data_IF_420282836713
#
_entry.id   IF_420282836713
#
_cell.length_a   1.000
_cell.length_b   1.000
_cell.length_c   1.000
_cell.angle_alpha   90.00
_cell.angle_beta   90.00
_cell.angle_gamma   90.00
#
_symmetry.space_group_name_H-M   'P 1'
#
loop_
_entity.id
_entity.type
_entity.pdbx_description
1 polymer ?
#
# COMPACT_ATOMS: atom_id res chain seq x y z
N UNK A 1 17.02 -12.85 -12.23
CA UNK A 1 16.45 -12.57 -11.19
C UNK A 1 14.97 -13.70 -10.74
N UNK A 2 14.40 -14.32 -9.39
CA UNK A 2 13.75 -15.18 -9.59
C UNK A 2 12.45 -14.49 -9.94
N UNK A 3 11.65 -15.40 -10.88
CA UNK A 3 10.22 -15.45 -11.11
C UNK A 3 9.68 -13.86 -11.82
N UNK A 4 10.96 -13.33 -12.05
CA UNK A 4 10.74 -11.81 -13.12
C UNK A 4 10.27 -12.18 -14.48
N UNK A 5 9.21 -11.40 -15.01
CA UNK A 5 8.83 -11.03 -16.47
C UNK A 5 8.70 -9.52 -16.44
N UNK A 6 9.61 -9.00 -17.18
CA UNK A 6 9.53 -7.58 -17.03
C UNK A 6 8.22 -7.20 -18.15
N UNK A 7 7.69 -8.21 -19.18
CA UNK A 7 6.33 -7.89 -20.32
C UNK A 7 5.37 -8.02 -19.68
N UNK A 8 5.38 -9.20 -18.60
CA UNK A 8 3.83 -9.18 -17.64
C UNK A 8 3.54 -7.57 -16.83
N UNK A 9 4.91 -7.04 -16.21
CA UNK A 9 4.76 -6.23 -15.30
C UNK A 9 4.40 -5.23 -16.26
N UNK A 10 4.74 -4.88 -17.19
CA UNK A 10 4.66 -4.17 -18.53
C UNK A 10 3.00 -3.92 -18.61
N UNK A 11 2.79 -4.65 -19.60
CA UNK A 11 1.05 -5.59 -19.15
C UNK A 11 0.29 -5.62 -18.18
N UNK A 12 0.36 -5.64 -17.27
CA UNK A 12 -0.11 -5.73 -16.24
C UNK A 12 -0.81 -4.15 -15.60
N UNK A 13 0.66 -3.03 -15.87
CA UNK A 13 0.52 -1.96 -15.43
C UNK A 13 -0.50 -1.20 -16.66
N UNK A 14 -0.16 -1.82 -17.81
CA UNK A 14 -0.72 -0.87 -18.92
C UNK A 14 -2.42 -1.10 -18.66
N UNK A 15 -2.73 -2.79 -18.64
CA UNK A 15 -4.24 -2.79 -18.15
C UNK A 15 -4.97 -1.79 -17.34
N UNK A 16 -4.19 -1.59 -16.13
CA UNK A 16 -5.06 -0.24 -15.03
C UNK A 16 -4.99 1.30 -16.26
N UNK A 17 -3.19 1.50 -16.40
CA UNK A 17 -3.16 2.96 -17.14
C UNK A 17 -4.33 3.31 -18.66
N UNK A 18 -4.60 2.11 -19.17
CA UNK A 18 -5.13 2.32 -20.42
C UNK A 18 -6.70 2.31 -19.87
N UNK A 19 -7.07 2.13 -18.77
CA UNK A 19 -8.48 2.32 -18.29
C UNK A 19 -8.52 3.56 -17.69
N UNK A 20 -7.74 4.54 -17.37
CA UNK A 20 -7.93 5.78 -16.71
C UNK A 20 -9.12 6.72 -17.02
N UNK A 21 -9.29 6.90 -18.21
CA UNK A 21 -10.95 7.54 -18.02
C UNK A 21 -11.86 7.37 -17.56
N UNK A 22 -12.11 5.89 -17.64
CA UNK A 22 -13.27 4.98 -16.98
C UNK A 22 -13.09 5.24 -15.60
N UNK A 23 -11.89 5.12 -14.90
CA UNK A 23 -11.53 5.30 -13.69
C UNK A 23 -11.74 6.74 -12.92
N UNK A 24 -11.40 7.28 -14.22
CA UNK A 24 -11.16 9.18 -13.45
C UNK A 24 -12.41 9.35 -13.34
N UNK A 25 -13.49 8.81 -14.27
CA UNK A 25 -15.51 8.86 -14.40
C UNK A 25 -15.61 8.65 -12.90
N UNK A 26 -15.69 7.59 -12.29
CA UNK A 26 -16.33 7.75 -10.84
C UNK A 26 -15.42 8.52 -9.95
N UNK A 27 -14.95 9.31 -9.89
CA UNK A 27 -14.33 10.44 -9.46
C UNK A 27 -15.13 12.02 -9.67
N UNK A 28 -15.25 11.79 -10.59
CA UNK A 28 -16.14 12.76 -11.36
C UNK A 28 -17.22 12.74 -10.84
N UNK A 29 -17.96 11.37 -10.61
CA UNK A 29 -19.63 11.47 -10.57
C UNK A 29 -19.72 11.46 -9.02
N UNK A 30 -18.40 11.24 -8.38
CA UNK A 30 -18.59 11.41 -6.86
C UNK A 30 -18.60 13.37 -6.70
N UNK A 31 -17.88 13.29 -7.15
CA UNK A 31 -17.99 15.03 -6.78
C UNK A 31 -19.43 15.36 -7.33
N UNK A 32 -19.22 15.10 -8.69
CA UNK A 32 -21.14 15.76 -8.62
C UNK A 32 -21.63 15.77 -8.10
N UNK A 33 -21.95 14.56 -7.38
CA UNK A 33 -23.20 14.29 -6.58
C UNK A 33 -23.16 14.68 -5.30
N UNK A 34 -21.40 15.16 -4.83
CA UNK A 34 -21.17 15.71 -4.03
C UNK A 34 -20.85 14.92 -2.63
N UNK A 35 -20.18 15.17 -1.50
CA UNK A 35 -19.46 14.13 -0.23
C UNK A 35 -18.95 14.88 0.55
N UNK A 36 -19.72 14.22 1.87
CA UNK A 36 -19.15 14.78 3.75
C UNK A 36 -17.96 14.62 3.97
N UNK A 37 -17.55 12.44 3.85
CA UNK A 37 -16.47 12.06 4.56
C UNK A 37 -16.02 11.46 2.87
N UNK A 38 -14.62 11.29 3.17
CA UNK A 38 -13.83 10.73 2.17
C UNK A 38 -13.30 9.06 3.26
N UNK A 39 -14.06 7.86 3.24
CA UNK A 39 -13.75 7.05 4.15
C UNK A 39 -13.23 5.37 3.74
N UNK A 40 -12.16 5.09 4.33
CA UNK A 40 -11.23 4.15 3.89
C UNK A 40 -11.45 2.89 4.50
N UNK A 41 -12.07 1.80 4.38
CA UNK A 41 -12.56 0.72 5.06
C UNK A 41 -12.02 -0.93 4.41
N UNK A 42 -11.15 -2.00 4.45
CA UNK A 42 -10.81 -2.98 3.97
C UNK A 42 -10.82 -3.83 5.16
N UNK A 43 -9.79 -5.10 5.34
CA UNK A 43 -8.97 -5.59 6.05
C UNK A 43 -7.31 -5.83 5.10
N UNK A 44 -6.83 -6.48 6.41
CA UNK A 44 -5.41 -6.35 6.05
C UNK A 44 -4.28 -6.11 4.64
N UNK A 45 -3.57 -6.61 4.12
CA UNK A 45 -3.75 -5.84 3.26
C UNK A 45 -3.98 -4.74 2.18
N UNK A 46 -5.51 -4.96 2.03
CA UNK A 46 -5.98 -4.24 1.18
C UNK A 46 -5.98 -2.61 1.89
N UNK A 47 -6.34 -3.10 3.03
CA UNK A 47 -6.70 -2.08 3.96
C UNK A 47 -5.05 -1.06 3.66
N UNK A 48 -3.89 -1.77 4.25
CA UNK A 48 -2.82 -1.09 4.42
C UNK A 48 -2.26 0.08 2.68
N UNK A 49 -2.76 -0.89 2.34
CA UNK A 49 -2.64 -0.16 0.27
C UNK A 49 -3.72 0.99 0.25
N UNK A 50 -4.89 0.99 0.84
CA UNK A 50 -5.50 2.46 0.55
C UNK A 50 -5.34 3.30 1.87
N UNK A 51 -4.35 3.45 2.93
CA UNK A 51 -4.31 3.84 3.74
C UNK A 51 -3.35 5.05 3.29
N UNK A 52 -1.92 5.02 2.20
CA UNK A 52 -1.22 6.07 1.90
C UNK A 52 -2.32 7.16 1.47
N UNK A 53 -3.65 6.59 1.00
CA UNK A 53 -4.61 8.06 0.24
C UNK A 53 -5.48 9.01 1.61
N UNK A 54 -5.51 8.14 2.48
CA UNK A 54 -6.09 8.78 3.63
C UNK A 54 -5.34 9.62 4.65
N UNK A 55 -3.68 9.39 4.35
CA UNK A 55 -2.57 10.14 4.45
C UNK A 55 -2.70 11.13 3.75
N UNK A 56 -2.70 10.82 2.35
CA UNK A 56 -2.23 12.14 0.97
C UNK A 56 -3.83 13.46 1.54
N UNK A 57 -4.94 12.66 1.55
CA UNK A 57 -6.16 13.68 2.02
C UNK A 57 -5.39 14.47 3.48
N UNK A 58 -5.06 14.02 4.53
CA UNK A 58 -4.51 14.27 5.78
C UNK A 58 -3.98 15.42 5.27
N UNK A 59 -2.63 15.63 4.57
CA UNK A 59 -1.46 16.46 4.10
C UNK A 59 -2.18 17.04 3.43
N UNK A 60 -2.65 17.16 2.21
CA UNK A 60 -2.65 18.37 1.14
C UNK A 60 -4.04 18.65 1.04
N UNK A 61 -5.03 18.26 1.73
CA UNK A 61 -6.26 18.97 1.73
C UNK A 61 -6.92 19.41 2.80
N UNK A 62 -8.00 19.93 2.63
CA UNK A 62 -9.13 20.16 4.05
C UNK A 62 -10.24 18.86 4.02
N UNK A 63 -10.00 18.16 2.99
CA UNK A 63 -11.51 17.02 2.42
C UNK A 63 -11.45 16.00 3.40
N UNK A 64 -12.46 16.37 4.23
CA UNK A 64 -12.86 15.30 5.46
C UNK A 64 -12.57 13.98 4.94
N UNK A 65 -11.72 13.09 5.61
CA UNK A 65 -10.89 11.41 5.55
C UNK A 65 -11.18 10.95 7.05
N UNK A 66 -11.42 9.56 6.83
CA UNK A 66 -11.05 8.93 7.86
C UNK A 66 -10.89 7.62 7.49
N UNK A 67 -10.26 6.53 7.85
CA UNK A 67 -10.16 5.33 8.05
C UNK A 67 -9.86 4.18 9.01
N UNK A 68 -10.81 3.08 8.57
CA UNK A 68 -10.62 1.86 10.15
C UNK A 68 -10.47 0.67 9.39
N UNK A 69 -10.54 -0.13 10.00
CA UNK A 69 -9.94 -1.97 9.53
C UNK A 69 -11.80 -2.17 9.70
N UNK A 70 -12.58 -2.68 8.91
CA UNK A 70 -13.51 -3.61 8.72
C UNK A 70 -14.35 -4.05 9.66
N UNK A 71 -13.84 -5.04 10.51
CA UNK A 71 -14.04 -5.77 11.63
C UNK A 71 -14.06 -4.09 13.00
N UNK A 72 -13.26 -3.49 12.92
CA UNK A 72 -13.24 -2.70 14.31
C UNK A 72 -14.51 -1.44 13.44
N UNK A 73 -14.58 -0.74 12.42
CA UNK A 73 -16.15 -0.10 12.11
C UNK A 73 -17.50 -1.21 12.45
N UNK A 74 -17.47 -2.24 12.07
CA UNK A 74 -18.64 -3.10 12.24
C UNK A 74 -18.89 -3.22 13.81
N UNK A 75 -18.16 -3.21 14.82
CA UNK A 75 -18.46 -3.33 16.14
C UNK A 75 -18.55 -1.79 17.14
N UNK A 76 -17.30 -0.89 16.40
CA UNK A 76 -17.66 0.53 16.96
C UNK A 76 -18.22 1.38 16.54
N UNK A 77 -18.66 0.94 14.54
CA UNK A 77 -19.12 2.55 14.03
C UNK A 77 -18.20 3.63 13.83
N UNK A 78 -18.52 4.24 12.91
CA UNK A 78 -17.94 5.98 12.88
C UNK A 78 -19.31 6.40 13.08
N UNK A 79 -19.28 7.84 13.64
CA UNK A 79 -20.49 8.44 14.06
C UNK A 79 -20.37 9.98 13.25
N UNK A 80 -19.17 10.33 12.04
CA UNK A 80 -18.89 11.01 11.24
C UNK A 80 -19.66 10.51 10.25
N UNK A 81 -19.98 9.27 9.94
CA UNK A 81 -20.83 9.02 8.92
C UNK A 81 -22.38 9.28 8.31
N UNK A 82 -21.96 9.67 7.38
CA UNK A 82 -23.75 10.12 7.12
C UNK A 82 -24.00 9.43 5.84
N UNK A 83 -25.28 9.49 5.59
CA UNK A 83 -25.83 8.82 3.53
C UNK A 83 -25.30 10.03 2.58
N UNK A 84 -24.15 10.66 2.87
CA UNK A 84 -23.56 11.76 1.68
C UNK A 84 -22.03 11.18 1.52
N UNK A 85 -21.89 10.70 2.53
CA UNK A 85 -19.85 9.79 3.17
C UNK A 85 -20.47 9.09 1.61
N UNK A 86 -19.13 8.84 1.26
CA UNK A 86 -17.80 7.67 0.08
C UNK A 86 -17.78 6.82 1.16
N UNK A 87 -17.55 5.89 0.64
CA UNK A 87 -16.65 4.49 1.04
C UNK A 87 -16.11 3.99 0.27
N UNK A 88 -14.62 3.87 0.44
CA UNK A 88 -13.42 3.39 0.00
C UNK A 88 -13.04 1.48 0.25
N UNK A 89 -13.57 0.84 -0.63
CA UNK A 89 -12.97 -0.56 -0.29
C UNK A 89 -12.57 -1.23 -1.33
N UNK A 90 -11.87 -1.92 -1.08
CA UNK A 90 -11.26 -3.15 -1.76
C UNK A 90 -11.02 -4.64 -1.50
N UNK A 91 -11.01 -5.81 -2.13
CA UNK A 91 -10.82 -6.98 -1.97
C UNK A 91 -10.09 -7.85 -3.13
N UNK A 92 -8.65 -8.40 -2.91
CA UNK A 92 -8.37 -9.18 -3.75
C UNK A 92 -9.77 -10.04 -4.86
N UNK A 93 -10.36 -11.19 -4.06
CA UNK A 93 -11.19 -11.81 -4.07
C UNK A 93 -12.58 -11.36 -4.25
N UNK A 94 -12.73 -10.19 -3.41
CA UNK A 94 -14.32 -9.98 -3.20
C UNK A 94 -14.69 -10.28 -2.22
N UNK A 95 -14.52 -11.39 -2.08
CA UNK A 95 -15.41 -12.19 -0.91
C UNK A 95 -14.74 -11.70 0.66
N UNK A 96 -13.99 -11.30 1.35
CA UNK A 96 -13.46 -11.13 1.95
C UNK A 96 -15.01 -10.81 3.26
N UNK A 97 -15.25 -12.03 4.02
CA UNK A 97 -16.13 -11.69 5.35
C UNK A 97 -16.21 -10.37 5.91
N UNK A 98 -15.22 -9.86 6.34
CA UNK A 98 -15.33 -8.91 7.01
C UNK A 98 -15.33 -7.72 6.42
N UNK A 99 -15.00 -7.22 5.43
CA UNK A 99 -15.35 -6.58 4.35
C UNK A 99 -16.52 -6.18 3.52
N UNK A 100 -17.14 -7.75 3.48
CA UNK A 100 -18.20 -7.72 2.83
C UNK A 100 -19.45 -7.31 3.77
N UNK A 101 -19.70 -7.89 5.48
CA UNK A 101 -20.45 -7.58 6.32
C UNK A 101 -20.08 -5.56 6.35
N UNK A 102 -19.12 -5.44 6.30
CA UNK A 102 -18.47 -3.76 5.80
C UNK A 102 -19.58 -3.27 5.20
N UNK A 103 -19.45 -3.73 3.87
CA UNK A 103 -20.56 -3.05 2.78
C UNK A 103 -21.90 -2.81 3.46
N UNK A 104 -22.22 -4.22 3.56
CA UNK A 104 -23.92 -4.43 4.10
C UNK A 104 -23.90 -3.52 5.04
N UNK A 105 -23.57 -2.74 5.80
CA UNK A 105 -23.46 -2.17 6.73
C UNK A 105 -23.66 -0.53 6.13
N UNK A 106 -22.31 -0.52 5.64
CA UNK A 106 -22.21 0.97 5.07
C UNK A 106 -23.59 1.24 3.99
N UNK A 107 -24.21 0.17 3.02
CA UNK A 107 -25.51 0.41 2.21
C UNK A 107 -26.79 0.51 3.42
N UNK A 108 -27.19 0.30 4.14
CA UNK A 108 -28.16 -0.06 4.66
C UNK A 108 -28.14 1.51 5.45
N UNK A 109 -26.87 2.31 6.27
CA UNK A 109 -26.71 3.44 6.16
C UNK A 109 -27.11 4.51 4.95
N UNK A 110 -27.16 4.19 3.74
CA UNK A 110 -27.20 4.82 2.31
C UNK A 110 -25.78 5.53 2.45
N UNK A 111 -24.39 5.12 2.40
CA UNK A 111 -23.14 5.14 2.33
C UNK A 111 -23.07 4.92 0.70
N UNK A 112 -22.25 6.15 0.03
CA UNK A 112 -22.20 5.55 -1.43
C UNK A 112 -20.98 4.47 -1.40
N UNK A 113 -20.75 3.46 -2.27
CA UNK A 113 -19.54 2.75 -2.35
C UNK A 113 -18.46 2.93 -3.49
N UNK A 114 -17.79 3.07 -3.32
CA UNK A 114 -16.60 2.77 -4.56
C UNK A 114 -15.66 1.69 -3.99
N UNK A 115 -15.83 0.78 -5.13
CA UNK A 115 -15.05 -0.59 -4.77
C UNK A 115 -14.12 -1.25 -5.68
N UNK A 116 -12.63 -1.76 -5.20
CA UNK A 116 -11.24 -2.03 -6.48
C UNK A 116 -11.67 -3.45 -6.07
N UNK A 117 -11.99 -4.32 -6.70
CA UNK A 117 -11.86 -5.46 -6.86
C UNK A 117 -10.71 -6.75 -7.78
N UNK A 118 -10.53 -7.62 -7.47
CA UNK A 118 -9.20 -8.65 -7.84
C UNK A 118 -10.23 -9.41 -9.03
N UNK A 119 -11.16 -9.28 -9.22
CA UNK A 119 -12.10 -10.14 -9.74
C UNK A 119 -13.46 -9.53 -9.92
N UNK A 120 -13.78 -9.57 -11.39
CA UNK A 120 -15.13 -9.14 -11.84
C UNK A 120 -16.43 -9.76 -10.83
N UNK A 121 -17.26 -9.07 -10.84
CA UNK A 121 -18.53 -9.50 -10.77
C UNK A 121 -18.64 -10.24 -9.37
N UNK A 122 -17.88 -9.83 -8.08
CA UNK A 122 -17.62 -9.95 -7.07
C UNK A 122 -19.23 -9.50 -6.22
N UNK A 123 -18.85 -10.44 -4.56
CA UNK A 123 -20.06 -10.01 -4.06
C UNK A 123 -20.01 -8.80 -3.58
N UNK A 124 -18.86 -8.21 -3.48
CA UNK A 124 -18.33 -6.74 -2.74
C UNK A 124 -18.74 -6.22 -4.27
N UNK A 125 -18.49 -6.17 -5.49
CA UNK A 125 -18.90 -5.28 -6.44
C UNK A 125 -20.63 -5.32 -6.60
N UNK A 126 -21.21 -6.14 -6.43
CA UNK A 126 -22.74 -5.85 -6.63
C UNK A 126 -23.39 -5.37 -5.25
N UNK A 127 -22.49 -5.31 -3.96
CA UNK A 127 -22.97 -4.49 -3.14
C UNK A 127 -22.53 -3.31 -3.20
N UNK A 128 -21.30 -2.52 -4.44
CA UNK A 128 -20.97 -1.20 -4.99
C UNK A 128 -21.55 -0.35 -5.57
N UNK A 129 -22.15 0.79 -5.21
CA UNK A 129 -22.36 1.62 -7.08
C UNK A 129 -21.24 2.05 -7.77
N UNK A 130 -20.38 1.77 -7.56
CA UNK A 130 -18.71 2.02 -8.27
C UNK A 130 -17.88 1.23 -7.74
N UNK A 131 -17.89 0.29 -9.45
CA UNK A 131 -16.77 -0.85 -9.19
C UNK A 131 -15.35 -0.80 -10.14
N UNK A 132 -14.73 -0.90 -10.11
CA UNK A 132 -13.12 -1.45 -11.13
C UNK A 132 -12.72 -2.76 -10.41
N UNK A 133 -12.56 -3.81 -11.36
CA UNK A 133 -12.43 -4.99 -11.34
C UNK A 133 -10.81 -4.66 -12.05
N UNK A 134 -9.71 -4.60 -11.09
CA UNK A 134 -8.10 -4.40 -11.46
C UNK A 134 -7.44 -5.77 -11.96
N UNK A 135 -7.99 -7.07 -11.93
CA UNK A 135 -7.99 -8.21 -12.15
C UNK A 135 -6.22 -9.00 -11.64
N UNK A 136 -5.17 -8.78 -13.15
CA UNK A 136 -3.77 -9.31 -12.79
C UNK A 136 -2.77 -7.43 -12.50
N UNK A 137 -3.93 -6.44 -12.93
CA UNK A 137 -3.21 -5.33 -13.12
C UNK A 137 -2.88 -4.62 -11.94
N UNK A 138 -1.41 -4.46 -11.63
CA UNK A 138 -1.00 -3.76 -10.80
C UNK A 138 -0.13 -2.74 -11.28
N UNK A 139 0.51 -1.52 -10.32
CA UNK A 139 0.04 -1.74 -8.73
C UNK A 139 -1.12 -1.02 -8.46
N UNK A 140 -2.29 -1.44 -7.41
CA UNK A 140 -3.36 -0.96 -7.10
C UNK A 140 -3.86 -0.02 -7.14
N UNK A 141 -2.56 0.85 -6.27
CA UNK A 141 -2.56 1.67 -5.82
C UNK A 141 -2.34 3.17 -6.86
N UNK A 142 -2.48 2.48 -8.32
CA UNK A 142 -2.79 3.41 -9.98
C UNK A 142 -3.98 3.53 -9.79
N UNK A 143 -5.08 3.09 -9.37
CA UNK A 143 -6.61 3.07 -9.32
C UNK A 143 -7.04 3.65 -8.45
N UNK A 144 -6.19 3.86 -7.53
CA UNK A 144 -6.72 4.95 -6.14
C UNK A 144 -6.03 6.20 -6.64
N UNK A 145 -4.87 6.54 -7.38
CA UNK A 145 -4.52 7.73 -7.90
C UNK A 145 -5.52 8.25 -8.38
N UNK A 146 -5.87 7.53 -9.54
CA UNK A 146 -6.93 7.76 -10.66
C UNK A 146 -8.05 8.28 -9.73
N UNK A 147 -8.59 7.61 -9.13
CA UNK A 147 -9.86 8.27 -8.32
C UNK A 147 -9.76 9.32 -7.28
N UNK A 148 -8.68 8.78 -6.19
CA UNK A 148 -8.55 9.59 -5.10
C UNK A 148 -7.97 11.48 -5.68
N UNK A 149 -6.63 10.98 -6.55
CA UNK A 149 -5.98 11.98 -7.32
C UNK A 149 -7.06 13.02 -8.26
N UNK A 150 -8.25 12.21 -8.73
CA UNK A 150 -9.15 13.29 -9.46
C UNK A 150 -10.33 13.91 -8.78
N UNK A 151 -10.25 13.48 -7.83
CA UNK A 151 -11.17 14.08 -6.55
C UNK A 151 -10.16 14.87 -5.96
N UNK A 152 -9.06 14.85 -5.50
CA UNK A 152 -8.66 16.48 -5.22
C UNK A 152 -8.34 17.11 -6.03
N UNK A 153 -8.22 16.58 -7.46
CA UNK A 153 -8.12 18.20 -8.44
C UNK A 153 -9.53 18.88 -8.69
N UNK A 154 -10.70 17.69 -8.50
CA UNK A 154 -11.87 18.28 -9.01
C UNK A 154 -12.49 19.35 -8.00
N UNK A 155 -11.69 18.85 -6.47
CA UNK A 155 -12.15 20.07 -5.20
C UNK A 155 -10.75 21.13 -5.25
N UNK A 156 -10.23 21.23 -6.10
CA UNK A 156 -8.92 22.24 -6.00
C UNK A 156 -7.79 21.74 -5.46
N UNK A 157 -7.47 20.80 -5.10
CA UNK A 157 -6.32 20.43 -4.01
C UNK A 157 -5.28 19.95 -4.49
N UNK A 158 -5.27 19.16 -5.78
CA UNK A 158 -4.25 19.20 -7.32
C UNK A 158 -3.77 19.50 -8.17
N UNK A 159 -4.37 21.01 -8.02
CA UNK A 159 -4.29 21.57 -9.80
C UNK A 159 -3.24 20.63 -10.79
N UNK A 160 -1.97 20.02 -10.36
CA UNK A 160 -1.28 19.57 -11.53
C UNK A 160 -1.64 18.09 -11.30
N UNK A 161 -2.46 17.52 -11.24
CA UNK A 161 -3.32 15.84 -11.25
C UNK A 161 -3.23 15.58 -12.58
N UNK A 162 -3.80 16.73 -13.59
CA UNK A 162 -3.51 16.27 -15.03
C UNK A 162 -2.43 16.02 -15.49
N UNK A 163 -1.30 16.72 -15.25
CA UNK A 163 0.31 16.36 -15.83
C UNK A 163 0.55 15.02 -15.20
N UNK A 164 -0.08 15.37 -13.60
CA UNK A 164 0.66 14.02 -12.80
C UNK A 164 0.53 12.47 -13.88
N UNK A 165 -0.90 12.51 -13.76
CA UNK A 165 -1.86 11.25 -14.44
C UNK A 165 -1.09 11.59 -15.69
N UNK A 166 -0.88 11.84 -16.38
CA UNK A 166 -0.07 12.04 -18.13
C UNK A 166 1.17 11.46 -18.00
N UNK A 167 1.92 11.85 -16.61
CA UNK A 167 3.84 11.44 -16.45
C UNK A 167 3.28 10.27 -16.26
N UNK A 168 2.46 9.81 -15.34
CA UNK A 168 2.61 8.30 -14.83
C UNK A 168 2.80 6.78 -16.18
N UNK A 169 2.09 7.66 -17.41
CA UNK A 169 2.54 6.73 -18.44
C UNK A 169 3.39 5.69 -18.85
N UNK A 170 4.46 5.86 -18.20
CA UNK A 170 5.97 5.19 -18.53
C UNK A 170 5.98 4.55 -16.98
N UNK A 171 5.44 4.46 -16.10
CA UNK A 171 5.60 4.03 -14.60
C UNK A 171 5.77 2.78 -14.81
N UNK A 172 5.19 1.63 -15.62
CA UNK A 172 5.37 0.51 -15.35
C UNK A 172 6.49 -0.34 -15.92
N UNK A 173 7.18 0.67 -16.87
CA UNK A 173 9.00 0.34 -17.28
C UNK A 173 9.93 0.63 -16.38
N UNK A 174 9.54 2.00 -15.59
CA UNK A 174 10.20 2.21 -14.74
C UNK A 174 10.41 1.11 -13.26
N UNK A 175 8.69 0.93 -13.15
CA UNK A 175 9.31 -0.22 -11.87
C UNK A 175 9.38 -1.74 -12.19
N UNK A 176 9.44 -1.83 -13.26
CA UNK A 176 10.61 -3.22 -13.92
C UNK A 176 11.83 -3.13 -13.78
N UNK A 177 12.17 -1.76 -14.10
CA UNK A 177 13.97 -1.17 -14.06
C UNK A 177 14.24 -1.44 -12.78
N UNK A 178 13.20 -0.68 -11.64
CA UNK A 178 13.47 -1.00 -10.12
C UNK A 178 13.57 -2.58 -9.12
N UNK A 179 12.84 -2.77 -10.19
CA UNK A 179 13.00 -4.23 -9.82
C UNK A 179 14.45 -5.30 -9.84
N UNK A 180 15.00 -4.85 -11.02
CA UNK A 180 16.43 -5.10 -11.90
C UNK A 180 17.31 -4.55 -10.64
N UNK A 181 17.40 -3.02 -11.18
CA UNK A 181 17.96 -2.35 -9.14
C UNK A 181 18.17 -3.14 -8.79
N UNK A 182 16.99 -3.20 -7.86
CA UNK A 182 17.26 -3.78 -6.19
C UNK A 182 17.28 -5.15 -6.39
N UNK A 183 17.24 -6.21 -7.69
CA UNK A 183 17.33 -7.44 -6.95
C UNK A 183 18.50 -8.14 -6.27
N UNK A 184 19.65 -7.55 -6.47
CA UNK A 184 21.00 -8.05 -6.16
C UNK A 184 20.72 -7.65 -4.64
N UNK A 185 20.12 -6.49 -3.85
CA UNK A 185 20.69 -5.65 -2.74
C UNK A 185 19.47 -6.31 -1.95
N UNK A 186 17.80 -6.85 -2.57
CA UNK A 186 16.82 -7.40 -2.11
C UNK A 186 17.31 -9.09 -1.79
N UNK A 187 18.68 -9.71 -3.12
CA UNK A 187 18.42 -11.31 -2.28
C UNK A 187 19.46 -11.08 -1.51
N UNK A 188 20.47 -10.30 -1.05
CA UNK A 188 21.25 -10.22 -0.03
C UNK A 188 20.69 -10.13 1.35
N UNK A 189 19.67 -9.15 1.46
CA UNK A 189 18.71 -8.60 2.43
C UNK A 189 18.22 -10.14 3.30
N UNK A 190 17.64 -11.47 1.96
CA UNK A 190 17.25 -12.38 2.17
C UNK A 190 17.70 -13.20 2.68
N UNK A 191 19.30 -13.44 2.21
CA UNK A 191 19.81 -14.40 2.27
C UNK A 191 20.69 -14.32 3.84
N UNK A 192 20.91 -12.68 4.15
CA UNK A 192 21.14 -12.78 5.45
C UNK A 192 20.47 -12.34 6.38
N UNK A 193 18.91 -12.22 6.10
CA UNK A 193 17.60 -12.22 7.57
C UNK A 193 17.08 -12.85 7.29
N UNK A 194 16.81 -13.40 6.46
CA UNK A 194 15.27 -14.74 6.53
C UNK A 194 14.95 -15.51 7.60
N UNK A 195 16.49 -16.28 8.18
CA UNK A 195 16.40 -16.69 9.44
C UNK A 195 16.73 -15.96 10.52
N UNK A 196 16.85 -14.74 10.78
CA UNK A 196 16.74 -14.00 12.31
C UNK A 196 15.83 -14.29 12.92
N UNK A 197 15.60 -14.44 14.34
CA UNK A 197 14.82 -14.64 15.39
C UNK A 197 14.24 -13.88 15.31
N UNK A 198 14.57 -12.60 14.73
CA UNK A 198 13.70 -11.32 15.46
C UNK A 198 14.05 -9.82 13.79
N UNK A 199 13.22 -9.26 13.31
CA UNK A 199 13.05 -8.40 12.43
C UNK A 199 12.58 -6.65 12.63
N UNK A 200 13.08 -5.68 13.31
CA UNK A 200 12.13 -4.41 13.51
C UNK A 200 12.19 -3.86 12.10
N UNK A 201 10.83 -3.27 11.67
CA UNK A 201 10.65 -2.92 10.27
C UNK A 201 10.10 -1.88 10.83
N UNK A 202 10.59 -0.64 9.87
CA UNK A 202 10.34 0.86 10.15
C UNK A 202 10.12 1.61 9.27
N UNK A 203 8.96 2.45 9.24
CA UNK A 203 8.95 3.66 8.31
C UNK A 203 7.98 4.65 8.77
N UNK A 204 7.30 6.14 8.17
CA UNK A 204 6.59 6.84 8.29
C UNK A 204 5.44 6.97 7.39
N UNK A 205 4.65 8.26 7.72
CA UNK A 205 4.12 8.75 6.49
C UNK A 205 2.87 7.80 5.92
N UNK A 206 3.41 7.93 3.94
CA UNK A 206 3.02 7.09 3.21
C UNK A 206 3.42 5.45 3.38
N UNK A 207 4.71 5.84 4.04
CA UNK A 207 5.01 4.24 3.72
C UNK A 207 4.58 3.50 5.12
N UNK A 208 4.33 4.09 6.36
CA UNK A 208 4.06 3.56 7.39
C UNK A 208 2.92 2.10 6.99
N UNK A 209 1.72 2.20 6.51
CA UNK A 209 1.14 1.04 6.03
C UNK A 209 1.98 0.21 5.65
N UNK A 210 2.11 0.13 4.67
CA UNK A 210 3.69 -0.64 3.57
C UNK A 210 4.75 -1.44 4.84
N UNK A 211 4.86 -1.08 5.50
CA UNK A 211 6.09 -0.96 6.47
C UNK A 211 5.24 -2.30 7.28
N UNK A 212 4.27 -2.22 8.09
CA UNK A 212 3.00 -2.69 8.66
C UNK A 212 2.63 -3.74 7.63
N UNK A 213 2.13 -3.72 6.59
CA UNK A 213 1.63 -4.61 5.62
C UNK A 213 2.74 -5.69 5.10
N UNK A 214 3.56 -5.30 5.18
CA UNK A 214 4.89 -6.01 4.68
C UNK A 214 5.33 -7.23 5.60
N UNK A 215 5.52 -6.39 6.58
CA UNK A 215 5.77 -7.21 7.89
C UNK A 215 4.58 -8.33 8.27
N UNK A 216 3.47 -7.89 8.48
CA UNK A 216 2.31 -9.27 8.89
C UNK A 216 2.14 -9.92 7.82
N UNK A 217 1.78 -9.36 6.41
CA UNK A 217 1.23 -10.23 5.66
C UNK A 217 1.99 -10.94 5.05
N UNK A 218 3.72 -10.68 4.60
CA UNK A 218 4.75 -11.42 3.88
C UNK A 218 5.29 -12.00 4.53
N UNK A 219 5.88 -11.50 5.75
CA UNK A 219 7.39 -11.82 6.75
C UNK A 219 6.77 -12.76 7.79
N UNK A 220 5.83 -12.59 8.52
CA UNK A 220 4.74 -13.31 9.52
C UNK A 220 4.45 -14.68 8.74
N UNK A 221 2.59 -13.95 7.88
CA UNK A 221 2.00 -14.93 7.57
C UNK A 221 2.79 -15.72 6.64
N UNK A 222 3.47 -15.55 5.74
CA UNK A 222 3.74 -16.04 4.51
C UNK A 222 5.60 -16.63 4.60
N UNK A 223 6.41 -16.05 5.25
CA UNK A 223 7.67 -17.28 6.10
C UNK A 223 7.92 -17.88 7.21
N UNK A 224 6.84 -17.03 8.29
CA UNK A 224 7.06 -17.44 9.15
C UNK A 224 8.38 -16.38 10.13
N UNK A 225 9.17 -15.42 9.50
CA UNK A 225 9.82 -14.58 10.33
C UNK A 225 9.19 -13.97 10.95
N UNK A 226 9.59 -13.63 12.32
CA UNK A 226 9.08 -12.96 13.81
C UNK A 226 9.12 -11.33 13.14
N UNK A 227 8.83 -10.79 13.25
CA UNK A 227 8.80 -8.82 13.19
C UNK A 227 8.25 -8.16 14.77
N UNK A 228 8.54 -6.87 14.28
CA UNK A 228 8.22 -5.84 15.07
C UNK A 228 8.00 -4.84 14.26
N UNK A 229 7.01 -4.47 14.02
CA UNK A 229 6.72 -3.35 12.89
C UNK A 229 6.67 -2.17 13.99
N UNK A 230 6.93 -0.72 13.57
CA UNK A 230 6.76 0.52 14.76
C UNK A 230 6.91 1.74 14.12
N UNK A 231 6.22 2.57 13.87
CA UNK A 231 6.73 4.36 13.03
C UNK A 231 8.06 4.83 13.06
N UNK A 232 8.35 5.28 12.52
CA UNK A 232 9.87 6.54 12.86
C UNK A 232 9.51 6.96 13.77
N UNK A 233 8.69 7.62 13.98
CA UNK A 233 8.14 8.49 14.88
C UNK A 233 8.40 7.59 16.50
N UNK A 234 7.76 6.45 16.50
CA UNK A 234 6.96 6.15 17.79
C UNK A 234 8.34 5.27 18.10
N UNK A 235 9.50 5.23 17.04
CA UNK A 235 10.68 4.09 17.05
C UNK A 235 11.52 4.84 18.63
N UNK A 236 11.39 5.87 18.51
CA UNK A 236 12.38 6.65 19.77
C UNK A 236 11.50 6.69 21.44
N UNK A 237 10.13 6.47 20.93
CA UNK A 237 9.94 6.39 22.33
C UNK A 237 9.27 4.60 22.75
N UNK A 238 10.68 3.79 22.61
CA UNK A 238 10.72 2.72 23.23
C UNK A 238 11.15 1.25 22.56
N UNK A 239 11.11 1.74 21.08
CA UNK A 239 11.54 0.31 20.47
C UNK A 239 13.16 0.64 20.17
N UNK A 240 13.57 1.97 20.07
CA UNK A 240 15.27 1.75 20.28
C UNK A 240 16.16 1.23 20.94
N UNK A 241 15.24 0.50 22.63
CA UNK A 241 15.77 0.06 23.52
C UNK A 241 16.38 -1.35 22.82
N UNK A 242 15.81 -1.87 22.05
CA UNK A 242 15.95 -3.53 21.64
C UNK A 242 17.46 -3.27 20.12
N UNK A 243 17.31 -2.19 20.02
CA UNK A 243 18.35 -2.11 19.23
C UNK A 243 19.94 -2.62 19.57
N UNK A 244 20.25 -3.58 19.42
CA UNK A 244 21.92 -3.66 19.83
C UNK A 244 22.54 -4.15 18.45
N UNK A 245 23.97 -5.10 17.82
CA UNK A 245 24.76 -5.45 17.37
C UNK A 245 24.04 -6.32 16.49
N UNK A 246 23.49 -7.13 17.02
CA UNK A 246 22.58 -8.45 16.35
C UNK A 246 21.36 -8.51 16.21
N UNK A 247 20.79 -6.92 16.47
CA UNK A 247 19.56 -7.47 15.92
C UNK A 247 18.86 -6.46 14.62
N UNK A 248 18.50 -7.41 13.81
CA UNK A 248 18.44 -6.82 12.62
C UNK A 248 16.84 -5.62 12.19
N UNK A 249 17.80 -4.82 12.02
CA UNK A 249 16.80 -3.47 11.74
C UNK A 249 16.47 -3.09 10.65
N UNK A 250 15.26 -3.40 9.76
CA UNK A 250 15.12 -2.93 8.28
C UNK A 250 14.10 -1.38 8.02
N UNK A 251 14.61 -0.69 7.63
CA UNK A 251 14.04 1.29 7.51
C UNK A 251 13.56 1.05 5.93
N UNK A 252 12.16 1.31 5.85
CA UNK A 252 12.08 2.05 4.28
C UNK A 252 11.88 2.80 4.44
N UNK A 253 12.35 4.15 3.18
CA UNK A 253 12.38 5.45 3.39
C UNK A 253 12.25 6.11 2.25
N UNK A 254 10.91 6.98 2.19
CA UNK A 254 9.90 7.42 1.45
C UNK A 254 10.44 8.66 0.85
N UNK A 255 9.63 9.72 -0.21
CA UNK A 255 10.10 10.86 -0.71
C UNK A 255 8.85 11.77 0.20
N UNK A 256 8.69 11.53 0.48
CA UNK A 256 6.96 12.81 1.32
C UNK A 256 7.32 13.29 2.35
N UNK A 257 6.89 13.91 2.95
CA UNK A 257 6.73 15.23 3.96
C UNK A 257 7.54 14.20 5.17
N UNK A 258 7.53 13.24 5.63
CA UNK A 258 7.65 12.59 6.86
C UNK A 258 9.17 11.59 6.86
N UNK A 259 9.77 12.12 5.73
CA UNK A 259 10.89 11.44 5.09
C UNK A 259 12.13 12.04 6.52
N UNK A 260 12.24 13.02 6.79
CA UNK A 260 12.92 13.82 8.41
C UNK A 260 12.82 12.88 8.73
N UNK A 261 11.92 11.95 9.67
CA UNK A 261 11.49 11.20 10.23
C UNK A 261 12.31 10.10 10.24
N UNK A 262 12.32 9.12 9.20
CA UNK A 262 13.05 7.76 8.58
C UNK A 262 14.68 8.15 8.74
N UNK A 263 15.26 9.49 7.84
CA UNK A 263 16.71 9.60 8.33
C UNK A 263 17.03 10.15 9.76
N UNK A 264 15.93 10.23 9.94
CA UNK A 264 16.93 10.59 12.15
C UNK A 264 16.46 9.02 11.95
N UNK A 265 16.12 7.62 12.31
CA UNK A 265 15.94 6.43 12.21
C UNK A 265 17.30 5.85 11.60
N UNK A 266 17.24 6.24 10.27
CA UNK A 266 18.98 5.62 9.48
C UNK A 266 19.98 6.24 10.25
N UNK A 267 20.16 7.44 10.73
CA UNK A 267 21.25 8.38 11.22
C UNK A 267 21.39 7.60 12.85
N UNK A 268 20.47 7.85 13.15
CA UNK A 268 20.62 6.89 14.78
C UNK A 268 21.02 5.05 14.65
N UNK A 269 20.59 4.53 13.68
CA UNK A 269 20.50 3.04 13.69
C UNK A 269 22.07 2.49 13.49
N UNK A 270 22.45 3.69 11.94
CA UNK A 270 23.50 3.03 11.16
C UNK A 270 24.89 2.98 12.27
N UNK A 271 25.17 3.31 12.99
CA UNK A 271 26.16 2.91 14.60
C UNK A 271 25.71 2.65 15.16
N UNK A 272 24.70 1.49 15.60
CA UNK A 272 24.50 0.32 16.39
C UNK A 272 24.19 -0.74 16.10
N UNK A 273 23.82 -0.95 15.40
CA UNK A 273 23.72 -2.53 14.26
C UNK A 273 24.44 -2.61 13.34
N UNK A 274 25.04 -4.31 13.60
CA UNK A 274 25.41 -4.70 12.31
C UNK A 274 24.87 -5.29 10.99
N UNK A 275 23.33 -5.20 11.32
CA UNK A 275 22.30 -5.83 11.06
C UNK A 275 21.45 -4.84 10.98
N UNK A 276 21.79 -3.29 10.30
CA UNK A 276 21.03 -2.89 9.78
C UNK A 276 20.46 -2.38 8.23
N UNK A 277 19.64 -2.55 7.10
CA UNK A 277 19.19 -2.05 5.85
C UNK A 277 18.34 -1.02 5.66
N UNK A 278 18.78 -0.33 4.88
CA UNK A 278 17.70 0.87 4.54
C UNK A 278 17.14 0.99 3.26
N UNK A 279 16.04 0.53 2.86
CA UNK A 279 15.59 0.78 1.10
C UNK A 279 14.89 2.07 1.10
N UNK A 280 15.77 2.93 0.41
CA UNK A 280 15.49 4.28 0.20
C UNK A 280 14.76 4.43 -1.30
N UNK A 281 13.67 5.00 -1.47
CA UNK A 281 13.00 5.28 -2.71
C UNK A 281 14.28 6.35 -3.73
N UNK A 282 14.94 7.19 -3.25
CA UNK A 282 15.57 7.79 -4.20
C UNK A 282 16.72 7.16 -4.74
N UNK A 283 16.79 6.02 -4.28
CA UNK A 283 18.40 5.02 -4.49
C UNK A 283 18.14 4.56 -6.09
N UNK A 284 16.72 4.67 -6.37
CA UNK A 284 15.79 3.73 -7.76
C UNK A 284 15.55 5.15 -8.73
N UNK A 285 16.17 5.43 -9.52
CA UNK A 285 15.39 6.32 -10.74
C UNK A 285 14.12 5.91 -11.67
N UNK A 286 13.35 6.86 -11.54
CA UNK A 286 11.94 6.80 -12.23
C UNK A 286 12.09 6.95 -13.42
N UNK A 287 12.56 6.71 -14.50
CA UNK A 287 12.96 6.76 -15.95
C UNK A 287 11.81 7.47 -16.34
N UNK A 288 11.16 9.12 -17.20
CA UNK A 288 10.03 9.40 -17.51
C UNK A 288 9.26 9.95 -16.42
N UNK A 289 9.82 9.86 -15.14
CA UNK A 289 8.67 10.61 -14.22
C UNK A 289 9.43 11.93 -13.77
N UNK A 290 8.65 12.66 -13.33
CA UNK A 290 9.05 14.21 -12.76
C UNK A 290 9.34 13.80 -11.63
N UNK A 291 10.18 14.83 -10.75
CA UNK A 291 11.04 14.83 -9.84
C UNK A 291 10.40 15.13 -8.67
N UNK A 292 9.19 16.14 -9.47
CA UNK A 292 8.41 16.67 -8.01
C UNK A 292 6.93 16.02 -7.54
N UNK A 293 7.13 14.73 -9.17
CA UNK A 293 6.02 13.57 -8.19
C UNK A 293 5.97 12.41 -7.86
N UNK A 294 7.67 12.29 -7.37
CA UNK A 294 8.00 10.96 -6.96
C UNK A 294 7.42 10.96 -5.34
N UNK A 295 7.17 12.18 -4.62
CA UNK A 295 6.68 12.11 -3.04
C UNK A 295 5.44 11.15 -3.32
N UNK A 296 4.84 11.22 -4.16
CA UNK A 296 3.20 10.55 -4.10
C UNK A 296 3.31 9.03 -4.52
N UNK A 297 4.60 8.77 -5.13
CA UNK A 297 4.73 7.35 -5.21
C UNK A 297 5.76 6.29 -4.49
N UNK A 298 6.50 6.58 -3.09
CA UNK A 298 6.74 5.81 -2.50
C UNK A 298 6.38 4.93 -2.23
N UNK A 299 5.01 4.07 -1.83
CA UNK A 299 4.76 3.03 -1.37
C UNK A 299 4.58 2.12 -2.83
N UNK A 300 4.31 3.02 -4.15
CA UNK A 300 4.50 2.17 -5.36
C UNK A 300 6.13 1.54 -5.44
N UNK A 301 6.89 2.24 -5.44
CA UNK A 301 8.40 2.25 -5.50
C UNK A 301 8.80 1.13 -4.85
N UNK A 302 8.61 1.10 -2.91
CA UNK A 302 8.91 0.54 -2.24
C UNK A 302 7.78 -1.23 -2.85
N UNK A 303 6.88 -1.04 -2.51
CA UNK A 303 6.27 -2.41 -3.09
C UNK A 303 6.96 -3.18 -4.02
N UNK A 304 7.19 -2.45 -5.47
CA UNK A 304 8.35 -3.19 -6.14
C UNK A 304 9.31 -3.89 -5.93
N UNK A 305 10.03 -3.03 -5.05
CA UNK A 305 11.15 -3.19 -4.14
C UNK A 305 10.68 -4.57 -3.02
N UNK A 306 10.01 -4.42 -2.63
CA UNK A 306 10.18 -5.43 -0.95
C UNK A 306 9.18 -6.99 -2.02
N UNK A 307 8.74 -6.89 -3.36
CA UNK A 307 7.98 -8.03 -4.09
C UNK A 307 9.43 -8.75 -4.11
N UNK A 308 10.65 -7.86 -4.84
CA UNK A 308 11.94 -8.84 -4.78
C UNK A 308 12.46 -9.55 -3.82
N UNK A 309 12.30 -8.77 -2.21
CA UNK A 309 12.61 -9.64 -1.37
C UNK A 309 12.01 -10.62 -0.89
N UNK A 310 10.89 -10.75 -1.01
CA UNK A 310 9.94 -11.76 -0.96
C UNK A 310 9.83 -12.88 -1.53
N UNK A 311 9.96 -12.87 -2.80
CA UNK A 311 10.81 -13.68 -4.20
C UNK A 311 11.89 -14.15 -4.08
N UNK A 312 12.65 -13.53 -3.83
CA UNK A 312 14.19 -14.05 -3.26
C UNK A 312 13.91 -14.76 -2.00
N UNK A 313 13.60 -14.47 -1.05
CA UNK A 313 13.26 -15.50 0.32
C UNK A 313 12.31 -16.78 0.44
N UNK A 314 11.62 -16.85 -0.44
CA UNK A 314 10.82 -17.75 -1.19
C UNK A 314 11.52 -19.14 -1.16
N UNK A 315 12.67 -18.63 -2.09
CA UNK A 315 13.46 -19.96 -3.36
C UNK A 315 14.77 -19.91 -1.56
N UNK A 316 15.76 -18.82 -1.31
CA UNK A 316 16.46 -18.75 -0.26
C UNK A 316 16.16 -19.59 0.76
N UNK A 317 15.01 -19.46 0.97
CA UNK A 317 14.61 -20.20 2.54
C UNK A 317 13.81 -21.70 2.11
N UNK A 318 14.02 -22.15 0.60
CA UNK A 318 12.77 -23.27 0.45
C UNK A 318 11.72 -23.38 1.06
N UNK A 319 10.73 -21.89 1.47
CA UNK A 319 9.43 -21.33 1.67
C UNK A 319 8.62 -21.22 0.68
N UNK A 320 7.46 -21.77 0.44
CA UNK A 320 6.92 -21.41 -0.92
C UNK A 320 6.01 -19.61 -0.05
N UNK A 321 5.95 -18.83 -0.47
CA UNK A 321 5.19 -17.41 0.18
C UNK A 321 3.19 -17.99 -0.20
N UNK A 322 2.88 -19.04 -0.45
CA UNK A 322 2.11 -19.43 -0.93
C UNK A 322 1.38 -20.59 0.68
N UNK A 323 2.60 -20.91 1.52
CA UNK A 323 2.51 -22.05 2.07
C UNK A 323 1.34 -21.17 3.72
N UNK A 324 0.52 -22.09 3.97
CA UNK A 324 -0.14 -21.30 5.47
C UNK A 324 -0.54 -22.79 6.05
N UNK A 325 -0.31 -22.34 7.55
CA UNK A 325 -0.59 -23.38 8.54
C UNK A 325 -2.18 -23.48 9.35
N UNK A 326 -2.42 -22.38 8.97
CA UNK A 326 -4.06 -21.73 9.88
C UNK A 326 -4.77 -20.95 8.74
N UNK A 327 -4.44 -20.00 8.17
CA UNK A 327 -5.23 -18.83 7.23
C UNK A 327 -5.73 -19.72 6.18
N UNK A 328 -7.38 -19.67 6.39
CA UNK A 328 -7.87 -20.35 5.32
C UNK A 328 -7.60 -21.87 5.42
N UNK A 329 -7.13 -22.39 6.51
CA UNK A 329 -7.06 -23.77 6.51
C UNK A 329 -8.28 -24.24 7.87
N UNK A 330 -8.24 -23.41 8.78
CA UNK A 330 -9.85 -23.56 9.33
C UNK A 330 -10.54 -22.65 9.49
N UNK A 331 -11.87 -23.62 10.23
CA UNK A 331 -12.45 -21.91 10.95
C UNK A 331 -12.30 -21.41 12.37
N UNK A 332 -12.09 -20.21 12.97
CA UNK A 332 -11.76 -18.97 13.51
C UNK A 332 -12.17 -17.76 13.68
#
# INVERSE_FOLDING_TARGET
>A
MVTFDEKAIIRNYEYVYNQRETIEKIADDVCAEGFDLLFFTSSGGSKAMMEPFNHYLNVYTKLPTDSMVSADFLLTGCNRLTAKSVAFLTSKSGDTKETIKCAEKLKEMGVRIVSVCGVENSKLAALSDYTFAYLDGRPQELVFWFIIGKIMYNCGYFPDYPDFADNLRGLGKALAQVRIDCDEKCRKYAADYGYEPYNIWIGSGDLWPTAYSYSMCVLEESLWIRTKSVTSAEFFHGTLELVDKDVCVTLILGEGVTRSQDERVRDFVKGLSDKFTCFDTKDYRLEGIKEEYRKYLSPIVMGAILQRIGKNAEVLMDHSLEIRRYYRKSEY
#
